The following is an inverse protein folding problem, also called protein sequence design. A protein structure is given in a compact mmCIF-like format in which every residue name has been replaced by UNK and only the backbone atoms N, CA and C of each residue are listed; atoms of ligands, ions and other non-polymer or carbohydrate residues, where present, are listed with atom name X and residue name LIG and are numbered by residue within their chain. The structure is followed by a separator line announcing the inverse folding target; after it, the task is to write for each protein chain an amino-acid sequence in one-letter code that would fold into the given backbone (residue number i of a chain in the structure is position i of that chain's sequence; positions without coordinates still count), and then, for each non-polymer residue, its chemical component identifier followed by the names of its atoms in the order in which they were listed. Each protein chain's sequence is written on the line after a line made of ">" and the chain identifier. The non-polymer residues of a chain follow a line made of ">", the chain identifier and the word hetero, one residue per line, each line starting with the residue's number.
data_IF_596916052034
#
_entry.id   IF_596916052034
#
_cell.length_a   1.000
_cell.length_b   1.000
_cell.length_c   1.000
_cell.angle_alpha   90.00
_cell.angle_beta   90.00
_cell.angle_gamma   90.00
#
_symmetry.space_group_name_H-M   'P 1'
#
loop_
_entity.id
_entity.type
_entity.pdbx_description
1 polymer ?
#
# COMPACT_ATOMS: atom_id res chain seq x y z
N UNK A 1 -2.81 -27.96 15.77
CA UNK A 1 -4.55 -27.49 15.39
C UNK A 1 -4.59 -28.19 13.80
N UNK A 2 -5.63 -28.93 13.77
CA UNK A 2 -5.86 -28.89 12.30
C UNK A 2 -6.83 -27.62 11.97
N UNK A 3 -6.87 -26.71 10.67
CA UNK A 3 -7.75 -25.84 10.39
C UNK A 3 -9.50 -26.34 10.04
N UNK A 4 -10.11 -25.76 11.03
CA UNK A 4 -11.34 -26.11 11.15
C UNK A 4 -12.30 -25.31 10.28
N UNK A 5 -11.47 -24.32 9.48
CA UNK A 5 -12.46 -23.18 9.00
C UNK A 5 -12.87 -23.70 7.88
N UNK A 6 -13.85 -23.42 6.96
CA UNK A 6 -14.75 -23.74 6.09
C UNK A 6 -13.58 -22.70 5.21
N UNK A 7 -13.25 -24.10 3.85
CA UNK A 7 -12.16 -23.10 2.63
C UNK A 7 -12.88 -22.25 1.90
N UNK A 8 -12.37 -21.05 1.45
CA UNK A 8 -13.16 -20.81 0.53
C UNK A 8 -13.04 -19.08 0.76
N UNK A 9 -13.98 -18.25 -0.29
CA UNK A 9 -14.54 -17.26 -0.27
C UNK A 9 -15.75 -17.25 0.50
N UNK A 10 -15.88 -16.43 1.61
CA UNK A 10 -16.91 -16.39 2.92
C UNK A 10 -18.13 -15.10 1.93
N UNK A 11 -17.56 -14.37 1.18
CA UNK A 11 -18.63 -13.11 0.53
C UNK A 11 -19.03 -13.98 -0.53
N UNK A 12 -20.58 -13.67 -1.02
CA UNK A 12 -21.07 -13.81 -2.47
C UNK A 12 -20.67 -13.15 -3.52
N UNK A 13 -19.21 -13.82 -3.72
CA UNK A 13 -19.32 -13.27 -5.64
C UNK A 13 -20.12 -14.17 -6.05
N UNK A 14 -20.80 -13.38 -7.02
CA UNK A 14 -21.53 -14.07 -8.15
C UNK A 14 -20.35 -14.83 -9.18
N UNK A 15 -20.69 -15.99 -9.75
CA UNK A 15 -19.92 -15.79 -10.76
C UNK A 15 -19.88 -15.35 -11.79
N UNK A 16 -18.65 -13.85 -12.31
CA UNK A 16 -18.42 -12.74 -13.01
C UNK A 16 -18.15 -11.63 -12.15
N UNK A 17 -18.21 -11.75 -11.07
CA UNK A 17 -17.46 -10.27 -9.91
C UNK A 17 -16.36 -10.04 -10.90
N UNK A 18 -16.51 -8.67 -10.93
CA UNK A 18 -14.96 -7.69 -12.17
C UNK A 18 -13.97 -7.69 -11.35
N UNK A 19 -12.80 -7.31 -11.21
CA UNK A 19 -11.42 -7.08 -10.96
C UNK A 19 -11.35 -6.05 -10.09
N UNK A 20 -12.20 -5.11 -10.04
CA UNK A 20 -12.38 -3.67 -9.15
C UNK A 20 -13.41 -4.56 -8.62
N UNK A 21 -14.04 -4.88 -8.26
CA UNK A 21 -14.85 -5.73 -7.15
C UNK A 21 -14.54 -6.09 -5.86
N UNK A 22 -13.74 -7.31 -6.62
CA UNK A 22 -12.68 -8.16 -5.57
C UNK A 22 -11.64 -6.78 -5.27
N UNK A 23 -11.19 -6.03 -6.00
CA UNK A 23 -10.07 -5.04 -5.30
C UNK A 23 -10.66 -4.00 -4.27
N UNK A 24 -11.73 -3.58 -4.43
CA UNK A 24 -12.56 -2.88 -3.67
C UNK A 24 -13.04 -3.68 -2.09
N UNK A 25 -13.12 -5.48 -2.13
CA UNK A 25 -12.87 -5.90 -0.85
C UNK A 25 -11.94 -6.38 -0.42
N UNK A 26 -10.30 -6.15 -1.01
CA UNK A 26 -9.54 -6.15 -0.40
C UNK A 26 -8.92 -4.69 0.50
N UNK A 27 -9.25 -3.77 -0.78
CA UNK A 27 -8.65 -2.27 -0.35
C UNK A 27 -10.54 -1.23 0.06
N UNK A 28 -10.67 -1.31 1.17
CA UNK A 28 -11.97 -0.82 1.86
C UNK A 28 -11.97 0.35 1.50
N UNK A 29 -12.87 1.33 1.08
CA UNK A 29 -13.18 2.40 0.91
C UNK A 29 -12.97 3.48 2.19
N UNK A 30 -12.85 3.06 3.67
CA UNK A 30 -12.46 3.49 4.71
C UNK A 30 -11.21 3.62 4.90
N UNK A 31 -10.36 2.98 4.16
CA UNK A 31 -8.61 3.06 4.09
C UNK A 31 -8.32 4.28 3.50
N UNK A 32 -8.74 4.38 2.20
CA UNK A 32 -8.49 5.52 1.33
C UNK A 32 -9.06 6.74 1.88
N UNK A 33 -10.14 7.01 2.34
CA UNK A 33 -10.53 7.71 3.41
C UNK A 33 -9.78 8.64 4.38
N UNK A 34 -9.06 7.36 5.07
CA UNK A 34 -8.41 7.41 6.26
C UNK A 34 -7.14 8.16 5.47
N UNK A 35 -6.24 7.79 4.77
CA UNK A 35 -5.11 8.15 4.19
C UNK A 35 -5.36 9.61 3.76
N UNK A 36 -6.51 10.16 3.11
CA UNK A 36 -7.03 11.16 2.62
C UNK A 36 -7.06 12.40 3.87
N UNK A 37 -7.59 11.54 4.78
CA UNK A 37 -7.50 12.57 5.86
C UNK A 37 -6.35 13.00 6.59
N UNK A 38 -5.57 11.69 6.63
CA UNK A 38 -3.73 11.77 6.82
C UNK A 38 -2.76 12.84 6.53
N UNK A 39 -3.18 12.51 5.04
CA UNK A 39 -2.05 13.59 4.13
C UNK A 39 -2.86 15.27 4.24
N UNK A 40 -4.05 15.44 4.50
CA UNK A 40 -4.80 16.50 4.99
C UNK A 40 -4.24 17.10 5.70
N UNK A 41 -4.80 16.48 7.11
CA UNK A 41 -3.70 16.78 8.09
C UNK A 41 -2.43 17.21 8.64
N UNK A 42 -1.62 16.53 7.70
CA UNK A 42 -0.15 16.26 7.59
C UNK A 42 0.27 17.69 6.69
N UNK A 43 -0.61 18.02 5.48
CA UNK A 43 -0.41 19.53 4.89
C UNK A 43 -0.62 20.72 5.29
N UNK A 44 -1.64 20.65 6.15
CA UNK A 44 -2.51 21.59 7.17
C UNK A 44 -1.39 21.97 8.15
N UNK A 45 -0.79 21.12 8.64
CA UNK A 45 0.26 21.22 10.11
C UNK A 45 1.45 21.40 9.72
N UNK A 46 2.02 21.00 8.47
CA UNK A 46 3.75 21.51 7.76
C UNK A 46 3.36 21.90 6.52
N UNK A 47 2.77 23.35 6.31
CA UNK A 47 3.21 24.21 5.12
C UNK A 47 4.46 23.70 4.54
N UNK A 48 5.44 23.79 5.30
CA UNK A 48 6.40 23.92 5.10
C UNK A 48 7.14 22.61 4.01
N UNK A 49 6.47 21.88 4.44
CA UNK A 49 6.68 20.41 3.82
C UNK A 49 5.94 20.46 2.41
N UNK A 50 5.16 21.16 2.18
CA UNK A 50 4.06 21.13 0.62
C UNK A 50 4.74 21.96 -0.11
N UNK A 51 5.22 21.57 -1.57
CA UNK A 51 5.26 22.10 -2.35
C UNK A 51 3.91 23.57 -2.89
N UNK A 52 4.28 24.07 -3.16
CA UNK A 52 3.39 25.73 -4.07
C UNK A 52 3.08 25.06 -5.09
N UNK A 53 1.94 24.59 -6.02
CA UNK A 53 1.61 24.48 -7.09
C UNK A 53 2.10 26.02 -7.71
N UNK A 54 2.08 26.40 -8.86
CA UNK A 54 2.14 27.57 -9.77
C UNK A 54 1.23 28.59 -9.33
N UNK A 55 -0.26 28.17 -8.95
CA UNK A 55 -1.51 28.76 -8.21
C UNK A 55 -1.32 29.43 -6.44
N UNK A 56 0.06 28.52 -5.93
CA UNK A 56 -0.24 29.36 -4.71
C UNK A 56 -0.27 28.35 -3.60
N UNK A 57 -1.66 27.57 -3.50
CA UNK A 57 -2.52 27.19 -2.72
C UNK A 57 -2.35 25.58 -2.89
N UNK A 58 -2.27 24.84 -1.75
CA UNK A 58 -3.04 23.81 -1.49
C UNK A 58 -4.23 22.94 -1.43
N UNK A 59 -4.26 22.41 -2.71
CA UNK A 59 -5.59 21.83 -2.54
C UNK A 59 -5.59 20.66 -1.86
N UNK A 60 -6.89 20.25 -1.28
CA UNK A 60 -7.01 19.16 0.08
C UNK A 60 -7.28 17.84 -1.06
N UNK A 61 -6.70 16.82 -0.66
CA UNK A 61 -6.34 15.52 -1.90
C UNK A 61 -7.62 15.17 -1.30
N UNK A 62 -8.71 14.28 -2.58
CA UNK A 62 -9.61 13.33 -1.98
C UNK A 62 -9.29 12.05 -2.24
N UNK A 63 -10.17 10.67 -1.70
CA UNK A 63 -10.71 9.47 -1.55
C UNK A 63 -10.06 9.04 -2.89
N UNK A 64 -10.74 9.91 -4.12
CA UNK A 64 -11.07 9.41 -5.13
C UNK A 64 -9.14 9.72 -6.21
N UNK A 65 -8.76 10.53 -5.16
CA UNK A 65 -7.03 10.99 -6.09
C UNK A 65 -6.36 9.74 -5.49
N UNK A 66 -6.52 9.71 -4.09
CA UNK A 66 -5.38 8.22 -3.70
C UNK A 66 -6.10 7.55 -4.56
N UNK A 67 -6.88 7.20 -4.92
CA UNK A 67 -7.97 6.02 -5.54
C UNK A 67 -6.53 6.25 -6.75
N UNK A 68 -6.47 7.10 -7.78
CA UNK A 68 -6.00 7.31 -8.95
C UNK A 68 -4.31 7.28 -8.95
N UNK A 69 -3.72 7.88 -7.74
CA UNK A 69 -2.51 7.32 -7.35
C UNK A 69 -2.06 5.75 -6.82
N UNK A 70 -2.98 5.48 -6.07
CA UNK A 70 -2.34 3.82 -6.21
C UNK A 70 -2.54 3.04 -7.34
N UNK A 71 -3.54 3.30 -8.32
CA UNK A 71 -3.80 2.88 -9.41
C UNK A 71 -2.44 3.13 -10.59
N UNK A 72 -1.99 4.59 -10.40
CA UNK A 72 -0.45 4.76 -11.24
C UNK A 72 0.59 4.26 -10.35
N UNK A 73 0.39 4.00 -9.57
CA UNK A 73 1.51 2.87 -8.59
C UNK A 73 1.53 1.40 -9.06
N UNK A 74 0.35 0.86 -8.70
CA UNK A 74 0.59 -0.11 -9.61
C UNK A 74 0.43 -0.31 -10.85
N UNK A 75 0.53 0.73 -11.69
CA UNK A 75 0.97 0.65 -13.48
C UNK A 75 2.25 0.50 -13.89
N UNK A 76 3.11 1.70 -12.49
CA UNK A 76 3.90 2.05 -12.86
C UNK A 76 5.04 1.04 -12.59
N UNK A 77 4.29 -0.43 -11.46
CA UNK A 77 5.21 -1.36 -11.23
C UNK A 77 5.02 -2.12 -12.21
N UNK A 78 3.59 -2.07 -13.11
CA UNK A 78 3.85 -3.24 -14.46
C UNK A 78 4.64 -2.89 -15.69
N UNK A 79 4.23 -1.21 -16.10
CA UNK A 79 5.36 -1.07 -17.28
C UNK A 79 6.40 -0.33 -16.79
N UNK A 80 7.80 -0.91 -16.80
CA UNK A 80 8.89 -0.40 -16.34
C UNK A 80 9.32 0.71 -16.78
N UNK A 81 9.83 1.93 -16.67
CA UNK A 81 10.35 2.80 -17.56
C UNK A 81 11.76 3.16 -16.71
N UNK A 82 12.75 3.53 -17.50
CA UNK A 82 14.28 4.41 -16.85
C UNK A 82 13.50 5.16 -15.66
N UNK A 83 12.68 6.01 -15.80
CA UNK A 83 12.63 7.43 -14.86
C UNK A 83 10.99 7.21 -14.58
N UNK A 84 10.76 7.83 -12.80
CA UNK A 84 9.98 8.33 -12.99
C UNK A 84 8.90 9.02 -13.92
N UNK A 85 9.72 10.51 -14.08
CA UNK A 85 9.62 11.32 -14.93
C UNK A 85 9.14 10.69 -16.35
N UNK A 86 9.64 9.81 -16.99
CA UNK A 86 9.38 9.07 -17.72
C UNK A 86 7.79 8.84 -18.26
N UNK A 87 7.31 8.58 -17.77
CA UNK A 87 5.72 8.18 -17.26
C UNK A 87 4.90 9.34 -18.22
N UNK A 88 5.41 10.35 -17.35
CA UNK A 88 4.42 11.73 -17.98
C UNK A 88 5.36 12.48 -19.16
N UNK A 89 6.01 11.70 -19.75
CA UNK A 89 6.82 12.25 -20.72
C UNK A 89 5.83 12.45 -22.05
N UNK A 90 5.33 13.87 -23.00
CA UNK A 90 4.97 14.06 -23.89
C UNK A 90 5.31 13.78 -25.39
N UNK A 91 6.56 13.23 -25.28
CA UNK A 91 7.25 12.59 -26.91
C UNK A 91 6.80 11.51 -27.45
N UNK A 92 6.26 11.80 -28.94
CA UNK A 92 5.44 10.91 -29.57
C UNK A 92 5.68 9.17 -29.10
N UNK A 93 7.19 9.37 -29.13
CA UNK A 93 8.07 8.13 -29.38
C UNK A 93 8.00 7.13 -28.11
N UNK A 94 8.10 7.57 -26.83
CA UNK A 94 7.63 7.22 -25.42
C UNK A 94 6.76 7.69 -24.12
N UNK A 95 5.94 8.35 -25.11
CA UNK A 95 4.44 8.87 -24.32
C UNK A 95 3.55 7.49 -23.78
N UNK A 96 3.27 7.93 -22.49
CA UNK A 96 2.54 6.53 -22.57
C UNK A 96 1.04 7.88 -21.95
N UNK A 97 0.51 7.87 -22.73
CA UNK A 97 -0.65 9.23 -22.38
C UNK A 97 -1.91 8.71 -21.07
N UNK A 98 -2.28 7.80 -20.79
CA UNK A 98 -2.86 7.55 -19.55
C UNK A 98 -2.04 7.96 -18.35
N UNK A 99 -0.89 8.42 -18.39
CA UNK A 99 -0.50 8.80 -16.90
C UNK A 99 -0.81 10.47 -16.96
N UNK A 100 -0.03 11.28 -18.26
CA UNK A 100 -0.23 12.58 -18.25
C UNK A 100 -2.24 13.04 -18.09
N UNK A 101 -2.84 11.88 -18.86
CA UNK A 101 -3.71 12.50 -19.27
C UNK A 101 -4.55 11.92 -18.28
N UNK A 102 -4.42 11.20 -16.58
CA UNK A 102 -5.36 10.87 -15.58
C UNK A 102 -5.16 11.57 -14.18
N UNK A 103 -3.50 11.86 -14.42
CA UNK A 103 -3.31 12.72 -13.71
C UNK A 103 -1.69 13.35 -13.82
N UNK A 104 -1.95 14.50 -13.70
CA UNK A 104 -0.58 15.75 -13.89
C UNK A 104 0.50 15.19 -12.95
N UNK A 105 1.51 15.38 -13.60
CA UNK A 105 3.24 14.82 -12.64
C UNK A 105 3.23 15.37 -11.12
N UNK A 106 2.78 16.92 -11.62
CA UNK A 106 3.30 17.26 -9.97
C UNK A 106 1.73 17.04 -9.07
N UNK A 107 0.64 16.89 -9.44
CA UNK A 107 -0.25 16.18 -8.83
C UNK A 107 0.40 15.02 -8.18
N UNK A 108 0.47 14.11 -8.94
CA UNK A 108 1.05 12.97 -8.56
C UNK A 108 2.53 12.62 -7.51
N UNK A 109 3.13 13.91 -7.86
CA UNK A 109 4.16 14.23 -7.00
C UNK A 109 3.47 14.47 -5.54
N UNK A 110 2.61 15.81 -5.50
CA UNK A 110 2.49 16.32 -4.48
C UNK A 110 1.89 15.17 -3.17
N UNK A 111 1.52 14.44 -3.70
CA UNK A 111 0.49 13.09 -2.84
C UNK A 111 1.81 12.15 -3.07
N UNK A 112 2.77 11.74 -3.72
CA UNK A 112 3.90 10.77 -3.58
C UNK A 112 5.39 10.86 -3.19
N UNK A 113 5.48 12.34 -3.00
CA UNK A 113 6.62 13.24 -2.24
C UNK A 113 6.57 13.36 -0.91
N UNK A 114 5.44 13.12 0.09
CA UNK A 114 5.82 13.08 0.76
C UNK A 114 6.79 11.68 1.44
N UNK A 115 7.90 11.78 2.12
CA UNK A 115 9.03 10.50 0.96
C UNK A 115 8.97 9.50 2.01
N UNK A 116 7.49 9.02 2.16
CA UNK A 116 7.06 7.91 2.87
C UNK A 116 6.28 6.74 1.67
N UNK A 117 6.18 7.09 0.84
CA UNK A 117 5.43 5.62 0.08
C UNK A 117 6.35 5.20 -0.73
N UNK A 118 7.39 5.80 -1.58
CA UNK A 118 8.48 5.17 -2.77
C UNK A 118 9.81 4.93 -1.82
N UNK A 119 10.36 5.71 -0.72
CA UNK A 119 11.60 5.47 -0.13
C UNK A 119 11.11 5.28 1.45
N UNK A 120 10.57 4.66 2.00
CA UNK A 120 10.53 4.93 3.62
C UNK A 120 12.15 4.91 4.10
N UNK A 121 12.66 5.89 4.26
CA UNK A 121 14.07 6.29 4.93
C UNK A 121 14.12 6.18 6.48
N UNK A 122 12.73 6.02 7.28
CA UNK A 122 12.92 6.19 8.91
C UNK A 122 13.45 5.27 9.74
N UNK A 123 13.64 5.56 10.74
CA UNK A 123 14.16 4.89 11.63
C UNK A 123 13.19 3.70 11.81
N UNK A 124 12.71 2.57 11.38
CA UNK A 124 11.71 1.82 11.95
C UNK A 124 12.19 0.83 13.15
N UNK A 125 11.74 0.84 14.29
CA UNK A 125 12.68 0.23 15.46
C UNK A 125 12.35 -0.84 15.58
N UNK A 126 11.34 -1.58 14.60
CA UNK A 126 11.41 -3.06 15.13
C UNK A 126 12.00 -3.70 12.80
N UNK A 127 12.78 -2.99 12.46
CA UNK A 127 13.14 -3.30 11.57
C UNK A 127 14.28 -4.78 11.73
N UNK A 128 14.32 -5.65 11.14
CA UNK A 128 14.72 -6.79 11.18
C UNK A 128 15.66 -7.24 9.98
N UNK A 129 16.80 -7.60 10.66
CA UNK A 129 18.19 -7.89 9.96
C UNK A 129 17.83 -9.56 9.52
N UNK A 130 17.70 -10.07 7.97
CA UNK A 130 18.09 -11.31 7.74
C UNK A 130 18.68 -11.58 6.20
N UNK A 131 20.25 -12.24 6.95
CA UNK A 131 21.37 -12.26 6.28
C UNK A 131 21.25 -12.91 4.75
N UNK A 132 20.53 -14.02 4.57
CA UNK A 132 19.96 -14.74 3.65
C UNK A 132 19.33 -14.05 2.50
N UNK A 133 18.33 -13.35 2.91
CA UNK A 133 17.52 -12.61 1.59
C UNK A 133 18.57 -11.46 1.30
N UNK A 134 18.16 -11.17 -0.53
CA UNK A 134 18.81 -9.93 -0.72
C UNK A 134 18.45 -8.59 -0.42
N UNK A 135 17.24 -8.54 -0.08
CA UNK A 135 17.22 -7.57 0.81
C UNK A 135 17.26 -7.94 2.51
N UNK A 136 18.36 -7.40 2.89
CA UNK A 136 18.94 -8.21 4.10
C UNK A 136 18.03 -7.30 4.81
N UNK A 137 18.26 -6.34 5.11
CA UNK A 137 17.07 -5.46 5.85
C UNK A 137 15.53 -5.30 5.92
N UNK A 138 14.77 -5.54 6.74
CA UNK A 138 13.23 -5.13 6.30
C UNK A 138 12.13 -5.68 7.61
N UNK A 139 10.81 -4.96 7.81
CA UNK A 139 10.05 -5.36 8.81
C UNK A 139 9.76 -6.91 8.36
N UNK A 140 9.55 -7.71 9.21
CA UNK A 140 8.99 -9.27 9.24
C UNK A 140 7.75 -9.44 9.32
N UNK A 141 6.80 -9.82 8.89
CA UNK A 141 5.83 -9.66 8.41
C UNK A 141 5.40 -11.59 8.96
N UNK A 142 4.48 -12.05 9.36
CA UNK A 142 4.20 -13.70 9.75
C UNK A 142 3.10 -13.50 8.59
N UNK A 143 2.62 -14.64 8.10
CA UNK A 143 1.35 -14.76 7.12
C UNK A 143 1.02 -16.31 7.33
N UNK A 144 -0.13 -16.48 7.67
CA UNK A 144 -0.53 -17.91 7.35
C UNK A 144 -1.51 -17.62 6.15
N UNK A 145 -0.83 -18.78 5.27
CA UNK A 145 -1.74 -19.06 3.91
C UNK A 145 -2.39 -20.12 3.76
N UNK A 146 -2.90 -20.67 2.79
CA UNK A 146 -3.72 -21.47 1.95
C UNK A 146 -2.64 -22.67 1.85
N UNK A 147 -2.78 -23.82 1.73
CA UNK A 147 -1.64 -24.27 1.67
C UNK A 147 -2.58 -25.43 -0.02
N UNK A 148 -3.79 -25.91 0.40
CA UNK A 148 -4.45 -26.70 -0.63
C UNK A 148 -5.66 -26.15 -1.68
N UNK A 149 -5.88 -27.16 -2.79
CA UNK A 149 -6.80 -26.72 -3.72
C UNK A 149 -6.25 -25.72 -4.65
N UNK A 150 -7.88 -25.26 -5.38
CA UNK A 150 -7.74 -24.15 -6.09
C UNK A 150 -7.58 -22.26 -5.40
N UNK A 151 -7.18 -22.56 -3.69
CA UNK A 151 -6.76 -21.17 -2.97
C UNK A 151 -5.89 -21.37 -2.75
N UNK A 152 -4.66 -21.97 -2.96
CA UNK A 152 -3.38 -22.12 -3.14
C UNK A 152 -2.60 -20.76 -3.20
N UNK A 153 -1.90 -20.09 -2.26
CA UNK A 153 -1.44 -18.86 -2.49
C UNK A 153 -2.31 -17.62 -1.49
N UNK A 154 -3.39 -18.08 -1.13
CA UNK A 154 -4.57 -16.78 -0.45
C UNK A 154 -3.83 -16.75 0.82
N UNK A 155 -3.59 -15.74 1.68
CA UNK A 155 -3.60 -15.25 2.60
C UNK A 155 -4.80 -15.08 3.62
N UNK A 156 -4.67 -15.89 4.52
CA UNK A 156 -6.01 -15.47 5.65
C UNK A 156 -5.90 -14.55 6.59
N UNK A 157 -4.72 -14.30 6.84
CA UNK A 157 -4.11 -13.67 8.01
C UNK A 157 -2.66 -13.34 8.62
N UNK A 158 -2.57 -12.40 8.68
CA UNK A 158 -0.80 -11.34 8.61
C UNK A 158 -0.92 -11.09 9.81
N UNK A 159 0.78 -10.99 10.78
CA UNK A 159 0.86 -10.33 11.89
C UNK A 159 2.44 -9.62 11.23
N UNK A 160 2.59 -8.32 11.59
CA UNK A 160 3.77 -7.29 11.79
C UNK A 160 4.65 -8.04 13.24
N UNK A 161 5.51 -8.26 13.20
CA UNK A 161 6.59 -8.76 14.37
C UNK A 161 7.28 -7.20 14.33
N UNK A 162 6.69 -6.93 15.68
CA UNK A 162 6.95 -5.75 16.62
C UNK A 162 8.87 -5.46 17.28
N UNK A 163 8.93 -7.01 17.40
CA UNK A 163 10.10 -6.91 18.38
C UNK A 163 9.34 -7.27 20.13
N UNK A 164 8.68 -6.68 20.04
CA UNK A 164 8.06 -7.04 21.89
C UNK A 164 6.96 -8.12 21.93
N UNK A 165 6.43 -8.93 20.93
CA UNK A 165 5.81 -10.02 20.50
C UNK A 165 6.27 -11.07 21.67
N UNK A 166 7.48 -11.66 22.43
CA UNK A 166 8.01 -12.44 23.04
C UNK A 166 7.43 -12.18 24.26
N UNK A 167 6.75 -10.66 24.89
CA UNK A 167 6.11 -10.46 26.44
C UNK A 167 5.06 -10.87 26.56
N UNK A 168 4.46 -10.78 25.32
CA UNK A 168 2.75 -11.17 26.08
C UNK A 168 2.64 -12.39 25.53
N UNK A 169 3.57 -13.97 24.89
CA UNK A 169 3.46 -15.44 24.37
C UNK A 169 3.60 -15.60 26.30
N UNK A 170 4.65 -15.49 27.02
CA UNK A 170 4.80 -15.21 28.31
C UNK A 170 3.81 -15.30 29.23
N UNK A 171 3.00 -14.37 29.21
CA UNK A 171 1.84 -13.98 30.31
C UNK A 171 0.65 -15.31 29.92
N UNK A 172 0.15 -15.37 28.65
CA UNK A 172 -0.65 -16.28 28.27
C UNK A 172 -0.53 -17.72 28.52
N UNK A 173 0.78 -18.21 28.68
CA UNK A 173 0.89 -19.54 29.31
C UNK A 173 0.90 -19.65 31.01
N UNK A 174 1.42 -18.54 31.36
CA UNK A 174 1.30 -18.68 33.03
C UNK A 174 -0.09 -18.44 33.77
N UNK A 175 -1.32 -18.46 32.45
CA UNK A 175 -2.64 -17.71 32.99
C UNK A 175 -3.61 -18.98 32.60
N UNK A 176 -3.10 -20.20 32.64
CA UNK A 176 -3.74 -21.60 32.08
C UNK A 176 -2.90 -22.67 32.68
N UNK A 177 -2.14 -22.54 33.67
CA UNK A 177 -1.94 -23.26 34.55
C UNK A 177 -2.51 -23.64 36.18
#
# INVERSE_FOLDING_TARGET
>A
HEFTGMPGIKENFEHGSSSLEIFQEFLMDEMFQYITNKTNDYAENHPQHVRPRHDGDWFSTTGDEIKVVLALLILTDIMKKLTLVSYWNRDPTTSTPFFPGTMPHDGFLDICTDKSLWKFKGRLRFKQYKPIKHARFGVKVYKICQSNSRACGYTWNYKIYTGQDRLVSSSIYSSVN
#
